data_IF_542178236199
#
_entry.id   IF_542178236199
#
_cell.length_a   1.000
_cell.length_b   1.000
_cell.length_c   1.000
_cell.angle_alpha   90.00
_cell.angle_beta   90.00
_cell.angle_gamma   90.00
#
_symmetry.space_group_name_H-M   'P 1'
#
loop_
_entity.id
_entity.type
_entity.pdbx_description
1 polymer ?
#
# COMPACT_ATOMS: atom_id res chain seq x y z
N UNK A 1 -61.35 7.98 1.25
CA UNK A 1 -60.44 8.46 -0.31
C UNK A 1 -59.33 9.09 0.02
N UNK A 2 -58.95 10.01 1.08
CA UNK A 2 -58.40 10.82 1.27
C UNK A 2 -56.72 9.65 1.87
N UNK A 3 -57.09 8.88 2.79
CA UNK A 3 -56.02 8.09 3.13
C UNK A 3 -55.68 7.08 2.20
N UNK A 4 -56.54 6.23 1.49
CA UNK A 4 -55.86 5.54 0.40
C UNK A 4 -54.66 6.01 -0.66
N UNK A 5 -54.89 7.42 -0.87
CA UNK A 5 -53.80 7.83 -1.80
C UNK A 5 -52.40 8.34 -0.91
N UNK A 6 -52.49 8.50 0.00
CA UNK A 6 -51.17 8.74 0.73
C UNK A 6 -50.77 7.40 1.04
N UNK A 7 -51.16 6.39 0.78
CA UNK A 7 -50.64 4.88 1.28
C UNK A 7 -50.32 4.23 -0.28
N UNK A 8 -50.74 4.85 -1.04
CA UNK A 8 -50.23 4.91 -2.66
C UNK A 8 -48.90 5.16 -2.92
N UNK A 9 -49.24 6.53 -2.14
CA UNK A 9 -47.81 7.27 -2.66
C UNK A 9 -45.90 7.15 -1.97
N UNK A 10 -46.85 6.52 -0.41
CA UNK A 10 -45.57 5.85 0.22
C UNK A 10 -44.92 4.47 -0.09
N UNK A 11 -45.95 3.48 -1.14
CA UNK A 11 -45.90 2.39 -1.75
C UNK A 11 -44.98 2.85 -2.61
N UNK A 12 -44.76 3.82 -3.61
CA UNK A 12 -44.06 4.35 -4.40
C UNK A 12 -42.45 4.90 -4.49
N UNK A 13 -42.43 5.36 -2.86
CA UNK A 13 -41.15 5.34 -2.50
C UNK A 13 -40.36 4.46 -2.24
N UNK A 14 -40.73 3.07 -2.25
CA UNK A 14 -40.55 1.96 -1.79
C UNK A 14 -39.96 1.58 -2.48
N UNK A 15 -39.88 1.50 -4.05
CA UNK A 15 -39.07 0.77 -5.04
C UNK A 15 -38.33 1.99 -5.82
N UNK A 16 -37.55 2.36 -5.52
CA UNK A 16 -36.59 3.04 -5.97
C UNK A 16 -35.24 2.13 -5.28
N UNK A 17 -35.08 1.15 -6.08
CA UNK A 17 -33.73 0.41 -7.04
C UNK A 17 -32.89 1.50 -6.98
N UNK A 18 -32.07 0.82 -5.56
CA UNK A 18 -30.53 1.62 -5.59
C UNK A 18 -30.25 0.75 -7.31
N UNK A 19 -30.18 1.50 -8.53
CA UNK A 19 -29.37 1.33 -9.67
C UNK A 19 -27.89 1.04 -8.82
N UNK A 20 -26.96 0.02 -8.96
CA UNK A 20 -25.88 0.34 -8.31
C UNK A 20 -25.42 1.54 -9.43
N UNK A 21 -25.02 2.53 -8.47
CA UNK A 21 -24.44 3.70 -9.47
C UNK A 21 -23.09 2.98 -9.50
N UNK A 22 -22.64 2.81 -10.85
CA UNK A 22 -21.80 2.60 -11.64
C UNK A 22 -21.11 3.60 -11.53
N UNK A 23 -20.46 4.99 -11.20
CA UNK A 23 -19.70 5.86 -11.46
C UNK A 23 -18.80 5.07 -12.09
N UNK A 24 -17.76 5.65 -13.15
CA UNK A 24 -16.91 5.54 -13.87
C UNK A 24 -15.45 4.91 -12.61
N UNK A 25 -15.20 3.89 -12.23
CA UNK A 25 -14.12 3.18 -11.24
C UNK A 25 -12.98 4.31 -11.19
N UNK A 26 -12.98 5.08 -10.61
CA UNK A 26 -11.48 5.71 -10.22
C UNK A 26 -10.40 4.87 -9.90
N UNK A 27 -9.43 4.64 -10.38
CA UNK A 27 -8.28 3.95 -10.23
C UNK A 27 -7.68 3.54 -9.10
N UNK A 28 -7.98 4.16 -8.10
CA UNK A 28 -7.52 5.01 -6.92
C UNK A 28 -8.04 4.24 -5.96
N UNK A 29 -7.60 3.64 -4.62
CA UNK A 29 -8.25 2.29 -3.39
C UNK A 29 -8.42 4.14 -3.13
N UNK A 30 -8.26 5.34 -2.46
CA UNK A 30 -8.63 6.05 -1.52
C UNK A 30 -10.48 6.77 -2.58
N UNK A 31 -10.20 6.56 -3.95
CA UNK A 31 -11.27 6.64 -4.46
C UNK A 31 -12.91 5.97 -4.13
N UNK A 32 -12.36 4.50 -3.99
CA UNK A 32 -13.37 3.64 -3.44
C UNK A 32 -13.36 3.41 -2.27
N UNK A 33 -13.23 3.97 -1.34
CA UNK A 33 -12.62 3.85 0.08
C UNK A 33 -13.73 5.23 0.32
N UNK A 34 -13.54 6.33 -0.49
CA UNK A 34 -14.33 7.42 -0.41
C UNK A 34 -16.14 6.94 -0.99
N UNK A 35 -16.26 6.73 -1.96
CA UNK A 35 -17.53 5.74 -2.26
C UNK A 35 -17.68 5.13 -1.34
N UNK A 36 -17.38 3.91 -0.58
CA UNK A 36 -17.58 3.16 0.26
C UNK A 36 -18.41 3.95 1.53
N UNK A 37 -17.64 4.38 2.23
CA UNK A 37 -18.11 6.08 3.01
C UNK A 37 -19.01 6.14 2.92
N UNK A 38 -19.46 6.73 1.37
CA UNK A 38 -20.44 7.70 1.34
C UNK A 38 -21.72 6.60 1.01
N UNK A 39 -21.59 5.37 0.46
CA UNK A 39 -22.62 4.53 0.26
C UNK A 39 -23.39 3.92 1.47
N UNK A 40 -22.05 3.46 2.90
CA UNK A 40 -22.71 3.06 3.89
C UNK A 40 -23.57 4.35 4.81
N UNK A 41 -23.12 5.74 4.50
CA UNK A 41 -23.61 6.48 5.41
C UNK A 41 -25.24 6.82 4.26
N UNK A 42 -25.46 6.61 3.02
CA UNK A 42 -26.63 6.16 2.31
C UNK A 42 -27.96 5.57 3.03
N UNK A 43 -27.05 4.05 3.16
CA UNK A 43 -27.53 2.73 3.58
C UNK A 43 -27.92 3.53 5.39
N UNK A 44 -27.32 3.26 5.88
CA UNK A 44 -27.97 4.25 7.35
C UNK A 44 -28.76 4.98 7.43
N UNK A 45 -28.60 6.08 6.76
CA UNK A 45 -29.75 7.24 6.77
C UNK A 45 -30.83 6.68 5.93
N UNK A 46 -30.81 5.97 5.79
CA UNK A 46 -32.65 5.26 5.10
C UNK A 46 -33.21 4.21 6.21
N UNK A 47 -32.05 3.45 7.08
CA UNK A 47 -32.55 2.33 7.81
C UNK A 47 -32.72 3.65 9.18
N UNK A 48 -32.57 4.34 9.34
CA UNK A 48 -32.35 5.64 10.67
C UNK A 48 -33.89 5.92 10.59
N UNK A 49 -34.24 6.30 9.36
CA UNK A 49 -35.75 7.11 9.48
C UNK A 49 -37.02 6.01 9.46
N UNK A 50 -36.33 4.66 9.25
CA UNK A 50 -37.31 3.69 9.58
C UNK A 50 -37.65 3.47 10.95
N UNK A 51 -36.42 3.06 11.24
CA UNK A 51 -35.89 2.91 12.84
C UNK A 51 -37.02 3.98 13.70
N UNK A 52 -36.82 4.87 13.82
CA UNK A 52 -37.58 6.20 14.34
C UNK A 52 -38.93 6.05 14.50
N UNK A 53 -39.15 5.91 13.04
CA UNK A 53 -41.21 5.64 12.97
C UNK A 53 -41.52 4.21 13.82
N UNK A 54 -40.84 3.53 13.45
CA UNK A 54 -40.84 2.11 15.10
C UNK A 54 -40.81 2.69 16.22
N UNK A 55 -39.42 3.18 16.52
CA UNK A 55 -39.32 3.35 17.98
C UNK A 55 -40.62 4.41 18.21
N UNK A 56 -40.97 5.08 17.90
CA UNK A 56 -42.10 6.23 17.71
C UNK A 56 -43.60 5.43 18.17
N UNK A 57 -43.63 4.32 17.22
CA UNK A 57 -45.05 3.58 17.63
C UNK A 57 -44.35 2.57 18.86
N UNK A 58 -43.43 2.02 19.29
CA UNK A 58 -43.45 1.54 20.40
C UNK A 58 -43.81 2.24 21.86
N UNK A 59 -43.35 3.62 21.67
CA UNK A 59 -43.11 4.65 22.63
C UNK A 59 -44.64 4.99 22.82
N UNK A 60 -45.48 4.95 21.98
CA UNK A 60 -47.14 5.00 21.65
C UNK A 60 -47.73 3.86 22.32
N UNK A 61 -47.52 2.56 21.90
CA UNK A 61 -47.59 1.45 22.56
C UNK A 61 -47.44 1.09 23.88
N UNK A 62 -46.27 1.48 24.24
CA UNK A 62 -45.89 1.48 25.93
C UNK A 62 -47.02 2.74 26.19
N UNK A 63 -46.77 3.63 26.01
CA UNK A 63 -47.73 4.51 26.78
C UNK A 63 -49.44 3.81 27.19
N UNK A 64 -49.68 3.48 26.12
CA UNK A 64 -51.36 2.95 26.18
C UNK A 64 -51.33 1.22 26.97
N UNK A 65 -49.59 0.47 26.89
CA UNK A 65 -50.23 -0.31 27.95
C UNK A 65 -50.43 0.13 29.26
N UNK A 66 -49.63 1.40 29.43
CA UNK A 66 -49.77 1.86 30.86
C UNK A 66 -51.29 1.73 30.86
N UNK A 67 -52.47 2.55 30.63
CA UNK A 67 -53.20 2.92 30.32
C UNK A 67 -53.77 2.87 30.34
N UNK A 68 -54.33 1.24 29.72
CA UNK A 68 -55.34 0.27 29.71
C UNK A 68 -55.71 -0.58 31.13
N UNK A 69 -56.58 -0.44 31.22
CA UNK A 69 -57.47 -1.30 32.34
C UNK A 69 -58.07 -2.36 31.81
N UNK A 70 -58.47 -2.87 30.93
CA UNK A 70 -58.90 -3.90 30.76
C UNK A 70 -57.68 -5.27 29.74
N UNK A 71 -57.54 -6.70 30.91
CA UNK A 71 -56.74 -7.74 30.42
C UNK A 71 -56.55 -7.57 28.79
N UNK A 72 -57.91 -8.02 28.32
CA UNK A 72 -57.79 -8.06 26.53
C UNK A 72 -56.77 -7.16 26.11
N UNK A 73 -57.28 -5.77 26.30
CA UNK A 73 -56.68 -4.42 25.76
C UNK A 73 -54.66 -4.81 25.82
N UNK A 74 -54.63 -5.25 27.25
CA UNK A 74 -53.34 -5.33 27.56
C UNK A 74 -52.38 -6.29 26.54
N UNK A 75 -53.55 -7.49 26.46
CA UNK A 75 -53.17 -8.63 25.64
C UNK A 75 -52.61 -8.06 24.32
N UNK A 76 -53.46 -7.72 23.88
CA UNK A 76 -53.50 -7.29 22.24
C UNK A 76 -52.01 -6.61 22.13
N UNK A 77 -51.97 -5.49 23.07
CA UNK A 77 -51.18 -4.35 23.03
C UNK A 77 -49.70 -5.13 23.19
N UNK A 78 -49.17 -6.25 24.05
CA UNK A 78 -48.19 -6.86 24.43
C UNK A 78 -47.55 -7.32 23.35
N UNK A 79 -49.05 -8.40 22.31
CA UNK A 79 -48.57 -8.81 20.97
C UNK A 79 -48.33 -7.70 19.97
N UNK A 80 -48.69 -6.65 19.68
CA UNK A 80 -48.70 -5.37 18.66
C UNK A 80 -46.72 -5.13 19.26
N UNK A 81 -46.41 -5.17 20.27
CA UNK A 81 -45.28 -4.53 21.33
C UNK A 81 -44.22 -5.50 20.45
N UNK A 82 -44.23 -6.78 20.68
CA UNK A 82 -43.45 -7.75 20.40
C UNK A 82 -43.39 -8.08 18.41
N UNK A 83 -44.48 -7.78 18.16
CA UNK A 83 -44.50 -7.74 16.82
C UNK A 83 -43.50 -6.71 15.86
N UNK A 84 -43.91 -5.43 16.63
CA UNK A 84 -42.62 -3.93 16.36
C UNK A 84 -41.45 -4.25 17.04
N UNK A 85 -40.72 -5.21 18.03
CA UNK A 85 -39.66 -5.32 18.68
C UNK A 85 -38.88 -6.42 17.51
N UNK A 86 -40.06 -7.56 17.13
CA UNK A 86 -39.26 -8.63 16.22
C UNK A 86 -38.98 -7.48 14.86
N UNK A 87 -39.82 -6.81 14.35
CA UNK A 87 -39.81 -5.76 12.88
C UNK A 87 -38.54 -5.14 13.31
N UNK A 88 -38.18 -4.31 14.44
CA UNK A 88 -36.98 -3.62 14.53
C UNK A 88 -35.67 -4.52 14.34
N UNK A 89 -36.12 -5.83 15.02
CA UNK A 89 -34.52 -6.57 15.17
C UNK A 89 -34.52 -6.92 13.48
N UNK A 90 -35.18 -7.47 12.95
CA UNK A 90 -35.37 -7.78 11.35
C UNK A 90 -34.95 -6.48 10.70
N UNK A 91 -34.97 -5.12 10.83
CA UNK A 91 -34.42 -4.14 10.32
C UNK A 91 -32.92 -3.86 10.59
N UNK A 92 -32.94 -3.90 11.80
CA UNK A 92 -31.60 -4.09 12.32
C UNK A 92 -30.60 -5.14 11.33
N UNK A 93 -31.13 -6.44 11.11
CA UNK A 93 -30.26 -7.35 10.64
C UNK A 93 -30.19 -7.12 8.64
N UNK A 94 -31.63 -6.29 8.66
CA UNK A 94 -31.00 -6.27 7.29
C UNK A 94 -30.24 -5.20 6.54
N UNK A 95 -30.03 -3.19 7.62
CA UNK A 95 -28.90 -2.89 6.94
C UNK A 95 -27.47 -3.42 7.86
N UNK A 96 -27.46 -4.48 8.81
CA UNK A 96 -25.73 -5.24 8.55
C UNK A 96 -25.46 -5.41 7.51
N UNK A 97 -26.91 -6.50 7.22
CA UNK A 97 -26.45 -7.43 5.60
C UNK A 97 -26.23 -6.72 4.38
N UNK A 98 -26.76 -5.23 4.21
CA UNK A 98 -26.65 -3.93 3.19
C UNK A 98 -25.05 -3.59 3.21
N UNK A 99 -25.16 -3.33 4.86
CA UNK A 99 -23.86 -2.76 4.86
C UNK A 99 -22.70 -3.68 4.75
N UNK A 100 -22.83 -4.77 4.91
CA UNK A 100 -21.44 -5.73 4.72
C UNK A 100 -21.50 -6.21 3.25
N UNK A 101 -22.49 -6.11 2.54
CA UNK A 101 -22.01 -6.49 0.76
C UNK A 101 -21.67 -5.60 0.24
N UNK A 102 -21.84 -4.03 0.53
CA UNK A 102 -21.35 -3.06 0.19
C UNK A 102 -19.67 -3.31 0.66
N UNK A 103 -19.69 -3.18 1.81
CA UNK A 103 -17.88 -3.41 1.59
C UNK A 103 -17.02 -4.95 1.30
N UNK A 104 -18.19 -5.79 1.17
CA UNK A 104 -17.44 -7.28 0.38
C UNK A 104 -17.00 -6.87 -1.14
N UNK A 105 -17.89 -6.09 -1.81
CA UNK A 105 -18.09 -5.76 -3.33
C UNK A 105 -17.03 -5.07 -3.43
N UNK A 106 -16.79 -3.45 -2.52
CA UNK A 106 -15.79 -2.53 -2.92
C UNK A 106 -14.19 -2.76 -2.40
N UNK A 107 -14.55 -3.87 -0.90
CA UNK A 107 -13.17 -4.53 -0.71
C UNK A 107 -12.43 -5.70 -1.99
N UNK A 108 -12.91 -6.34 -2.88
CA UNK A 108 -12.43 -7.06 -4.11
C UNK A 108 -12.20 -6.01 -4.79
N UNK A 109 -12.88 -4.79 -5.38
CA UNK A 109 -12.08 -3.96 -6.16
C UNK A 109 -11.04 -3.46 -5.50
N UNK A 110 -10.76 -2.87 -4.22
CA UNK A 110 -9.43 -2.47 -3.71
C UNK A 110 -8.24 -3.33 -4.00
N UNK A 111 -8.57 -4.79 -3.64
CA UNK A 111 -7.73 -5.75 -3.20
C UNK A 111 -7.15 -5.82 -5.23
N UNK A 112 -8.10 -5.41 -6.32
CA UNK A 112 -7.78 -5.97 -7.64
C UNK A 112 -6.64 -4.96 -7.89
N UNK A 113 -6.99 -3.13 -7.54
CA UNK A 113 -6.30 -2.39 -7.91
C UNK A 113 -4.84 -2.34 -6.73
N UNK A 114 -4.79 -2.87 -5.89
CA UNK A 114 -3.51 -2.99 -5.07
C UNK A 114 -2.57 -4.07 -5.32
N UNK A 115 -3.47 -5.07 -5.79
CA UNK A 115 -2.36 -6.26 -6.88
C UNK A 115 -1.80 -5.97 -7.87
N UNK A 116 -2.77 -4.63 -8.83
CA UNK A 116 -1.45 -4.16 -10.03
C UNK A 116 -0.85 -3.12 -9.20
N UNK A 117 -0.66 -2.22 -8.59
CA UNK A 117 -0.18 -1.90 -7.76
C UNK A 117 1.35 -2.40 -7.41
N UNK A 118 1.06 -3.10 -6.47
CA UNK A 118 2.35 -4.20 -6.01
C UNK A 118 3.10 -4.47 -7.12
N UNK A 119 2.19 -5.67 -8.40
CA UNK A 119 3.08 -5.83 -9.77
C UNK A 119 3.67 -5.16 -10.52
N UNK A 120 3.07 -3.73 -10.64
CA UNK A 120 4.05 -2.85 -10.99
C UNK A 120 5.46 -2.59 -10.20
N UNK A 121 5.37 -2.06 -8.99
CA UNK A 121 6.33 -2.19 -7.93
C UNK A 121 7.81 -3.33 -8.31
N UNK A 122 7.48 -4.45 -8.60
CA UNK A 122 8.32 -5.13 -9.21
C UNK A 122 9.06 -4.63 -10.46
N UNK A 123 7.93 -4.16 -10.90
CA UNK A 123 9.13 -3.47 -12.49
C UNK A 123 10.11 -2.39 -11.88
N UNK A 124 9.30 -1.38 -11.27
CA UNK A 124 9.87 -0.27 -10.80
C UNK A 124 11.29 -0.36 -10.14
N UNK A 125 11.39 -1.54 -8.95
CA UNK A 125 12.77 -1.77 -8.16
C UNK A 125 13.62 -2.61 -9.35
N UNK A 126 13.15 -3.39 -10.07
CA UNK A 126 14.17 -3.87 -10.95
C UNK A 126 14.48 -2.71 -12.10
N UNK A 127 13.95 -1.83 -12.68
CA UNK A 127 14.75 -0.61 -13.19
C UNK A 127 15.35 0.32 -12.66
N UNK A 128 15.73 0.24 -11.20
CA UNK A 128 16.54 0.58 -10.42
C UNK A 128 17.92 0.02 -9.88
N UNK A 129 17.77 -1.11 -10.92
CA UNK A 129 19.15 -1.94 -11.26
C UNK A 129 20.91 -1.21 -11.46
N UNK A 130 20.91 -0.49 -10.60
CA UNK A 130 22.36 0.45 -10.81
C UNK A 130 23.62 -0.50 -10.41
N UNK A 131 23.82 -1.74 -10.16
CA UNK A 131 25.22 -2.30 -9.94
C UNK A 131 26.36 -2.42 -10.85
N UNK A 132 25.81 -2.37 -12.11
CA UNK A 132 26.77 -2.64 -13.06
C UNK A 132 27.45 -0.77 -13.39
N UNK A 133 26.38 0.10 -12.94
CA UNK A 133 26.92 1.58 -12.87
C UNK A 133 27.49 1.94 -11.83
N UNK A 134 26.92 1.64 -10.32
CA UNK A 134 27.52 1.70 -9.32
C UNK A 134 29.36 1.34 -9.87
N UNK A 135 29.43 0.17 -9.82
CA UNK A 135 30.83 -0.61 -10.12
C UNK A 135 31.78 0.17 -10.90
N UNK A 136 30.96 1.09 -11.80
CA UNK A 136 31.68 2.01 -12.80
C UNK A 136 32.28 3.17 -11.93
N UNK A 137 30.95 4.11 -11.52
CA UNK A 137 31.30 5.21 -11.06
C UNK A 137 32.51 4.94 -9.44
N UNK A 138 32.13 3.96 -8.60
CA UNK A 138 32.66 3.50 -8.03
C UNK A 138 34.78 2.92 -8.16
N UNK A 139 35.05 2.87 -9.73
CA UNK A 139 36.37 2.57 -9.88
C UNK A 139 37.07 3.77 -10.45
N UNK A 140 37.95 3.99 -9.44
CA UNK A 140 39.42 5.19 -9.83
C UNK A 140 39.86 5.44 -11.03
N UNK A 141 39.87 4.37 -11.72
CA UNK A 141 39.92 4.13 -13.10
C UNK A 141 39.17 5.27 -14.25
N UNK A 142 38.35 5.79 -13.78
CA UNK A 142 37.41 6.65 -14.37
C UNK A 142 37.68 8.14 -14.31
N UNK A 143 38.75 7.98 -13.30
CA UNK A 143 38.98 9.48 -12.96
C UNK A 143 40.03 10.11 -13.69
N UNK A 144 40.30 11.16 -13.80
CA UNK A 144 41.78 11.37 -14.81
C UNK A 144 42.99 11.96 -14.23
N UNK A 145 42.94 12.18 -12.92
CA UNK A 145 43.86 12.44 -11.92
C UNK A 145 44.39 11.10 -11.69
N UNK A 146 44.00 9.62 -11.90
CA UNK A 146 44.16 8.58 -11.66
C UNK A 146 44.92 8.18 -12.69
N UNK A 147 44.84 8.03 -13.53
CA UNK A 147 45.23 8.40 -14.78
C UNK A 147 46.81 8.83 -15.15
N UNK A 148 46.74 10.10 -14.80
CA UNK A 148 48.08 10.66 -14.71
C UNK A 148 48.81 10.17 -13.82
N UNK A 149 48.40 9.43 -12.54
CA UNK A 149 49.29 8.68 -11.69
C UNK A 149 50.18 7.79 -12.10
N UNK A 150 48.75 6.74 -12.35
CA UNK A 150 49.80 5.57 -13.38
C UNK A 150 51.19 6.06 -14.43
N UNK A 151 50.92 7.33 -14.99
CA UNK A 151 51.80 8.05 -16.17
C UNK A 151 53.02 8.60 -15.55
N UNK A 152 52.68 9.22 -14.47
CA UNK A 152 54.25 9.37 -13.57
C UNK A 152 54.93 8.53 -13.06
N UNK A 153 54.05 7.04 -12.79
CA UNK A 153 54.65 6.18 -11.91
C UNK A 153 55.69 5.05 -12.92
N UNK A 154 54.59 5.15 -14.47
CA UNK A 154 55.36 4.25 -15.73
C UNK A 154 56.37 4.88 -16.05
N UNK A 155 56.30 6.27 -16.18
CA UNK A 155 57.92 6.50 -16.82
C UNK A 155 58.93 7.16 -16.00
N UNK A 156 59.13 6.46 -14.11
CA UNK A 156 60.06 6.14 -13.84
C UNK A 156 60.24 4.46 -13.65
N UNK A 157 61.48 5.19 -14.37
CA UNK A 157 62.28 3.56 -15.16
C UNK A 157 62.34 2.21 -13.76
N UNK A 158 61.60 1.92 -12.94
CA UNK A 158 61.51 0.50 -12.29
C UNK A 158 60.95 -0.27 -12.59
N UNK A 159 61.31 -1.20 -13.38
CA UNK A 159 60.39 -2.47 -14.16
C UNK A 159 59.90 -3.36 -13.24
N UNK A 160 59.61 -3.18 -12.37
CA UNK A 160 58.91 -4.22 -11.05
C UNK A 160 57.59 -4.03 -10.78
N UNK A 161 56.51 -2.70 -10.90
CA UNK A 161 55.81 -2.31 -10.79
C UNK A 161 54.60 -1.98 -11.42
N UNK A 162 54.38 -2.68 -12.84
CA UNK A 162 52.99 -2.51 -13.63
C UNK A 162 52.29 -3.58 -12.69
N UNK A 163 51.73 -3.00 -11.70
CA UNK A 163 50.58 -3.54 -10.84
C UNK A 163 49.17 -3.27 -11.50
N UNK A 164 48.67 -4.38 -11.96
CA UNK A 164 47.39 -3.85 -12.63
C UNK A 164 46.14 -3.73 -11.66
N UNK A 165 45.96 -2.33 -10.95
CA UNK A 165 45.10 -2.14 -10.11
C UNK A 165 43.60 -3.17 -10.06
N UNK A 166 43.10 -2.97 -11.13
CA UNK A 166 41.96 -3.90 -11.79
C UNK A 166 42.04 -5.07 -10.46
N UNK A 167 43.06 -5.47 -10.39
CA UNK A 167 43.02 -7.23 -9.83
C UNK A 167 42.84 -6.84 -8.65
N UNK A 168 43.19 -5.68 -7.84
CA UNK A 168 43.34 -5.07 -6.59
C UNK A 168 42.07 -4.95 -5.78
N UNK A 169 41.14 -4.26 -7.18
CA UNK A 169 39.53 -3.79 -6.59
C UNK A 169 38.45 -5.33 -6.48
N UNK A 170 39.17 -6.53 -7.03
CA UNK A 170 38.32 -7.22 -7.29
C UNK A 170 38.67 -8.87 -5.79
N UNK A 171 39.17 -8.80 -5.18
CA UNK A 171 39.46 -9.69 -4.21
C UNK A 171 40.23 -9.26 -2.48
N UNK A 172 40.47 -7.85 -2.44
CA UNK A 172 41.28 -7.17 -1.55
C UNK A 172 40.61 -6.32 -0.71
N UNK A 173 40.27 -6.11 0.39
CA UNK A 173 39.61 -4.72 1.70
C UNK A 173 40.41 -3.74 0.84
N UNK A 174 39.65 -2.82 0.45
CA UNK A 174 40.06 -0.84 0.33
C UNK A 174 41.37 -1.06 0.97
N UNK A 175 41.72 -1.27 2.47
CA UNK A 175 42.65 -0.72 3.08
C UNK A 175 43.77 -1.23 2.30
N UNK A 176 43.98 -1.89 2.15
CA UNK A 176 44.87 -2.97 0.95
C UNK A 176 45.12 -2.38 -0.23
N UNK A 177 44.56 -1.44 -1.06
CA UNK A 177 44.66 -1.14 -1.58
C UNK A 177 45.68 0.54 -1.45
N UNK A 178 45.10 1.06 -0.44
CA UNK A 178 45.87 2.24 -0.07
C UNK A 178 46.93 1.93 0.47
N UNK A 179 47.58 1.11 1.37
CA UNK A 179 48.55 0.71 1.73
C UNK A 179 49.71 0.36 0.73
N UNK A 180 49.23 -0.19 -0.52
CA UNK A 180 49.82 -0.60 -1.55
C UNK A 180 50.32 0.52 -2.25
N UNK A 181 49.33 1.49 -2.91
CA UNK A 181 49.61 2.90 -3.38
C UNK A 181 50.23 3.68 -2.87
N UNK A 182 49.87 4.24 -0.92
CA UNK A 182 50.74 4.71 -0.14
C UNK A 182 52.17 4.02 -0.60
N UNK A 183 52.89 3.03 -0.58
CA UNK A 183 53.62 2.53 -0.61
C UNK A 183 54.72 2.39 -1.59
N UNK A 184 54.08 2.21 -2.86
CA UNK A 184 54.14 2.67 -4.26
C UNK A 184 54.71 4.03 -4.02
N UNK A 185 53.84 5.19 -3.94
CA UNK A 185 54.22 6.56 -4.74
C UNK A 185 55.24 7.04 -3.37
N UNK A 186 55.04 6.70 -2.29
CA UNK A 186 56.57 6.42 -1.20
C UNK A 186 58.20 6.12 -1.84
N UNK A 187 57.67 5.02 -2.72
CA UNK A 187 59.31 5.07 -2.96
C UNK A 187 59.79 5.60 -4.29
N UNK A 188 59.07 6.12 -5.07
CA UNK A 188 59.27 6.56 -6.57
C UNK A 188 59.39 8.28 -6.80
N UNK A 189 58.53 8.68 -5.70
CA UNK A 189 58.92 10.52 -5.91
C UNK A 189 59.91 11.20 -4.78
N UNK A 190 59.84 12.13 -5.51
CA UNK A 190 61.18 13.20 -4.79
C UNK A 190 60.05 13.51 -3.60
N UNK A 191 60.59 14.46 -2.84
CA UNK A 191 59.69 15.08 -1.48
C UNK A 191 58.71 15.69 -1.82
N UNK A 192 59.11 16.69 -2.45
CA UNK A 192 58.02 17.87 -2.68
C UNK A 192 56.64 17.45 -3.95
N UNK A 193 56.89 16.79 -4.71
CA UNK A 193 56.07 15.77 -5.65
C UNK A 193 55.28 14.75 -4.83
N UNK A 194 55.81 14.09 -3.93
CA UNK A 194 55.46 13.43 -3.16
C UNK A 194 53.96 13.50 -2.34
N UNK A 195 54.28 14.93 -2.08
CA UNK A 195 53.26 16.03 -0.64
C UNK A 195 52.36 15.72 -1.78
N UNK A 196 52.00 16.70 -2.67
CA UNK A 196 50.96 17.26 -3.46
C UNK A 196 50.55 16.09 -4.36
N UNK A 197 50.95 14.90 -4.82
CA UNK A 197 50.24 14.18 -5.50
C UNK A 197 49.65 13.25 -4.32
N UNK A 198 50.22 12.68 -3.43
CA UNK A 198 49.96 11.93 -2.40
C UNK A 198 48.54 12.28 -1.99
N UNK A 199 48.27 14.31 -1.81
CA UNK A 199 46.99 14.13 -0.94
C UNK A 199 46.05 14.46 -2.14
N UNK A 200 46.16 14.18 -3.25
CA UNK A 200 45.25 13.85 -4.20
C UNK A 200 44.77 12.79 -4.58
N UNK A 201 45.63 11.55 -4.67
CA UNK A 201 45.49 10.34 -4.48
C UNK A 201 44.58 9.83 -2.95
N UNK A 202 45.04 10.30 -2.49
CA UNK A 202 44.43 9.84 -0.62
C UNK A 202 42.82 10.80 -1.09
N UNK A 203 43.03 11.74 -1.44
CA UNK A 203 41.39 11.92 -1.61
C UNK A 203 40.48 11.67 -2.34
N UNK A 204 41.09 10.64 -4.16
CA UNK A 204 40.32 10.03 -4.68
C UNK A 204 40.18 9.13 -4.12
N UNK A 205 41.00 8.30 -3.56
CA UNK A 205 40.47 7.30 -2.87
C UNK A 205 39.53 7.25 -1.95
N UNK A 206 39.44 7.86 -1.07
CA UNK A 206 38.56 8.22 0.01
C UNK A 206 37.36 8.70 -0.31
N UNK A 207 37.15 9.66 -1.44
CA UNK A 207 35.95 9.68 -2.29
C UNK A 207 35.09 8.69 -2.88
N UNK A 208 36.32 7.46 -3.45
CA UNK A 208 35.79 6.56 -4.66
C UNK A 208 35.31 5.75 -3.26
N UNK A 209 35.69 5.61 -1.83
CA UNK A 209 35.85 4.93 -1.33
C UNK A 209 34.35 4.67 -0.42
N UNK A 210 33.83 5.74 0.08
CA UNK A 210 32.94 6.58 0.56
C UNK A 210 32.00 6.25 -0.17
N UNK A 211 31.79 6.66 -1.74
CA UNK A 211 30.78 6.36 -2.67
C UNK A 211 31.09 5.05 -3.00
N UNK A 212 31.51 3.86 -3.13
CA UNK A 212 31.54 2.60 -3.01
C UNK A 212 30.54 2.15 -1.81
N UNK A 213 31.22 2.30 -0.45
CA UNK A 213 30.15 1.80 0.37
C UNK A 213 28.37 2.53 1.00
N UNK A 214 28.00 3.78 -0.22
CA UNK A 214 27.47 4.14 0.28
C UNK A 214 26.54 3.91 -0.92
N UNK A 215 26.89 3.45 -2.10
CA UNK A 215 26.52 2.96 -3.37
C UNK A 215 25.80 1.62 -2.61
N UNK A 216 26.99 0.99 -2.24
CA UNK A 216 26.73 -0.59 -1.81
C UNK A 216 25.46 -0.76 -0.83
N UNK A 217 25.39 0.59 0.27
CA UNK A 217 24.30 0.26 1.19
C UNK A 217 23.44 0.39 0.32
N UNK A 218 22.79 0.77 -0.54
CA UNK A 218 22.01 1.46 -1.24
C UNK A 218 21.08 0.34 -2.19
N UNK A 219 22.48 -0.65 -2.67
CA UNK A 219 22.18 -2.05 -3.83
C UNK A 219 21.27 -3.05 -2.75
N UNK A 220 21.93 -3.01 -1.78
CA UNK A 220 21.76 -4.03 -0.32
C UNK A 220 20.17 -3.55 -0.10
N UNK A 221 19.33 -2.29 0.28
CA UNK A 221 18.45 -1.88 0.55
C UNK A 221 17.48 -2.22 -0.80
N UNK A 222 17.72 -2.05 -1.89
CA UNK A 222 16.98 -1.71 -2.69
C UNK A 222 16.72 -3.80 -2.68
N UNK A 223 17.51 -4.54 -3.10
CA UNK A 223 17.45 -6.26 -2.92
C UNK A 223 16.22 -6.31 -1.49
N UNK A 224 16.57 -5.45 -0.75
CA UNK A 224 15.62 -5.66 0.41
C UNK A 224 13.99 -5.13 0.17
N UNK A 225 14.04 -3.93 -0.50
CA UNK A 225 12.37 -3.62 -0.52
C UNK A 225 11.75 -4.73 -2.27
N UNK A 226 12.81 -5.27 -2.87
CA UNK A 226 12.50 -6.27 -3.68
C UNK A 226 11.91 -7.45 -3.07
N UNK A 227 12.29 -8.29 -2.28
CA UNK A 227 12.34 -9.15 -1.20
C UNK A 227 10.84 -8.99 -0.61
N UNK A 228 10.59 -7.41 0.41
CA UNK A 228 9.68 -6.88 1.01
C UNK A 228 8.18 -7.55 0.05
N UNK A 229 8.71 -7.03 -1.40
CA UNK A 229 7.60 -6.71 -2.34
C UNK A 229 6.77 -7.92 -2.45
N UNK A 230 7.74 -9.43 -2.51
CA UNK A 230 7.16 -10.61 -2.83
C UNK A 230 6.41 -10.97 -1.46
N UNK A 231 6.25 -10.32 -0.70
CA UNK A 231 6.33 -10.63 0.68
C UNK A 231 4.78 -10.41 0.23
N UNK A 232 4.70 -8.86 0.36
CA UNK A 232 3.24 -8.41 0.07
C UNK A 232 2.38 -8.65 -1.45
N UNK A 233 3.27 -9.39 -2.35
CA UNK A 233 2.25 -9.85 -2.91
C UNK A 233 2.09 -11.56 -2.67
N UNK A 234 2.72 -11.90 -1.71
CA UNK A 234 1.68 -13.43 -1.10
C UNK A 234 0.89 -13.55 -0.38
N UNK A 235 0.87 -11.70 0.23
CA UNK A 235 -0.55 -11.41 1.36
C UNK A 235 -1.19 -11.28 0.58
N UNK A 236 -1.22 -10.32 -0.64
CA UNK A 236 -2.70 -10.31 -1.17
C UNK A 236 -3.18 -11.08 -1.45
N UNK A 237 -2.26 -12.27 -2.07
CA UNK A 237 -2.83 -13.83 -2.80
C UNK A 237 -3.82 -14.37 -2.10
N UNK A 238 -3.32 -14.82 -0.47
CA UNK A 238 -3.98 -15.00 0.50
C UNK A 238 -5.02 -14.48 0.73
N UNK A 239 -4.95 -13.14 1.08
CA UNK A 239 -6.05 -12.30 1.06
C UNK A 239 -6.83 -12.00 0.05
N UNK A 240 -6.79 -12.76 -0.90
CA UNK A 240 -7.47 -12.86 -2.52
C UNK A 240 -8.70 -14.44 -2.06
N UNK A 241 -7.61 -15.61 -1.52
CA UNK A 241 -8.34 -16.84 -1.87
C UNK A 241 -9.27 -17.03 0.02
N UNK A 242 -9.06 -15.95 1.08
CA UNK A 242 -9.80 -15.87 2.39
C UNK A 242 -11.23 -15.03 1.98
N UNK A 243 -10.91 -14.10 0.81
CA UNK A 243 -12.23 -13.35 0.20
C UNK A 243 -13.11 -13.93 -0.55
N UNK A 244 -12.16 -14.88 -1.25
CA UNK A 244 -12.90 -15.85 -2.49
C UNK A 244 -13.53 -17.13 -1.72
N UNK A 245 -13.32 -17.31 -0.96
CA UNK A 245 -13.30 -18.88 -0.40
C UNK A 245 -15.06 -18.83 0.09
N UNK A 246 -15.76 -18.40 0.63
CA UNK A 246 -17.15 -17.55 0.49
C UNK A 246 -17.90 -18.38 -0.12
N UNK A 247 -17.80 -17.63 -1.49
CA UNK A 247 -18.22 -18.27 -2.67
C UNK A 247 -18.19 -19.55 -3.70
N UNK A 248 -16.87 -20.16 -2.92
CA UNK A 248 -15.92 -21.13 -3.99
C UNK A 248 -15.35 -20.97 -4.87
N UNK A 249 -14.83 -19.75 -5.04
CA UNK A 249 -13.84 -19.43 -6.23
C UNK A 249 -12.52 -20.11 -5.64
N UNK A 250 -12.13 -21.54 -6.62
CA UNK A 250 -10.34 -21.37 -6.01
C UNK A 250 -9.17 -20.70 -6.56
N UNK A 251 -9.38 -20.29 -8.13
CA UNK A 251 -8.39 -19.89 -8.68
C UNK A 251 -7.50 -19.00 -7.83
N UNK A 252 -6.55 -19.01 -8.18
CA UNK A 252 -5.63 -17.52 -8.06
C UNK A 252 -5.83 -16.32 -8.19
N UNK A 253 -5.26 -15.52 -7.52
CA UNK A 253 -5.51 -14.15 -7.98
C UNK A 253 -4.81 -13.87 -9.42
N UNK A 254 -3.60 -14.30 -9.78
CA UNK A 254 -2.93 -14.05 -10.95
C UNK A 254 -3.68 -14.95 -12.11
N UNK A 255 -4.39 -15.89 -12.04
CA UNK A 255 -5.28 -16.43 -12.42
C UNK A 255 -6.40 -15.85 -13.26
N UNK A 256 -7.14 -15.26 -12.00
CA UNK A 256 -8.65 -14.23 -12.61
C UNK A 256 -8.31 -13.26 -13.32
N UNK A 257 -7.05 -12.55 -12.59
CA UNK A 257 -6.36 -11.49 -13.51
C UNK A 257 -6.04 -11.77 -14.81
N UNK A 258 -5.38 -13.12 -15.31
CA UNK A 258 -5.23 -13.44 -16.82
C UNK A 258 -6.61 -14.06 -17.52
N UNK A 259 -7.34 -14.12 -16.48
CA UNK A 259 -8.50 -14.56 -17.51
C UNK A 259 -9.77 -13.49 -17.41
N UNK A 260 -9.36 -12.53 -16.54
CA UNK A 260 -10.25 -11.52 -15.99
C UNK A 260 -11.77 -11.79 -15.22
N UNK A 261 -11.74 -12.95 -14.45
CA UNK A 261 -12.92 -13.10 -14.17
C UNK A 261 -13.63 -12.62 -13.22
N UNK A 262 -13.22 -11.29 -13.06
CA UNK A 262 -13.58 -10.23 -11.81
C UNK A 262 -15.17 -10.06 -11.50
N UNK A 263 -15.80 -9.99 -13.11
CA UNK A 263 -17.19 -10.39 -13.08
C UNK A 263 -18.33 -11.35 -12.36
N UNK A 264 -17.58 -12.62 -12.50
CA UNK A 264 -18.04 -13.62 -12.36
C UNK A 264 -17.88 -13.86 -10.89
N UNK A 265 -16.86 -13.42 -10.69
CA UNK A 265 -16.52 -13.10 -8.78
C UNK A 265 -17.46 -12.51 -8.20
N UNK A 266 -18.20 -11.59 -9.11
CA UNK A 266 -18.73 -10.18 -7.98
C UNK A 266 -20.58 -10.90 -7.95
N UNK A 267 -20.62 -11.66 -9.40
CA UNK A 267 -21.89 -12.11 -9.71
C UNK A 267 -22.00 -13.72 -8.50
N UNK A 268 -20.62 -13.91 -8.22
CA UNK A 268 -21.11 -15.48 -7.25
C UNK A 268 -21.31 -14.79 -5.87
N UNK A 269 -20.70 -13.48 -5.76
CA UNK A 269 -20.67 -12.87 -4.38
C UNK A 269 -22.07 -12.17 -4.18
N UNK A 270 -22.70 -11.74 -4.89
CA UNK A 270 -24.12 -11.53 -4.92
C UNK A 270 -25.03 -12.42 -4.87
N UNK A 271 -24.71 -13.31 -5.31
CA UNK A 271 -25.47 -14.72 -4.95
C UNK A 271 -25.66 -15.58 -3.77
N UNK A 272 -24.25 -15.19 -3.49
CA UNK A 272 -24.15 -15.49 -2.00
C UNK A 272 -24.86 -14.56 -0.78
N UNK A 273 -24.51 -13.46 -1.16
CA UNK A 273 -25.51 -12.63 -0.47
C UNK A 273 -26.79 -12.40 -0.52
N UNK A 274 -27.18 -12.73 -1.38
CA UNK A 274 -28.75 -12.70 -2.10
C UNK A 274 -29.13 -14.05 -1.23
N UNK A 275 -28.42 -15.34 -0.85
CA UNK A 275 -28.61 -16.30 -0.26
C UNK A 275 -28.66 -16.55 1.43
N UNK A 276 -27.71 -15.41 2.02
CA UNK A 276 -27.61 -14.95 3.14
C UNK A 276 -29.49 -14.55 3.38
N UNK A 277 -29.42 -13.32 2.95
CA UNK A 277 -30.90 -12.59 3.29
C UNK A 277 -32.12 -13.54 3.10
N UNK A 278 -31.99 -14.84 2.21
CA UNK A 278 -33.13 -15.78 2.55
C UNK A 278 -32.95 -16.89 3.87
N UNK A 279 -31.35 -16.49 4.61
CA UNK A 279 -31.16 -17.84 5.88
C UNK A 279 -31.78 -17.38 6.89
N UNK A 280 -31.97 -17.91 7.95
CA UNK A 280 -31.90 -17.62 8.86
C UNK A 280 -31.19 -18.33 10.36
N UNK A 281 -31.07 -17.64 11.39
CA UNK A 281 -30.35 -17.92 12.61
C UNK A 281 -28.75 -18.13 12.24
N UNK A 282 -28.58 -19.70 12.96
CA UNK A 282 -27.03 -20.02 13.08
C UNK A 282 -26.46 -19.69 12.17
N UNK A 283 -26.83 -20.22 10.47
CA UNK A 283 -26.16 -20.25 9.80
C UNK A 283 -26.28 -19.28 8.87
N UNK A 284 -27.32 -17.74 9.18
CA UNK A 284 -26.78 -16.44 8.58
C UNK A 284 -25.99 -15.77 9.58
N UNK A 285 -26.03 -16.50 10.79
CA UNK A 285 -24.94 -15.57 11.77
C UNK A 285 -23.13 -16.27 10.91
N UNK A 286 -23.05 -17.20 10.73
CA UNK A 286 -22.01 -17.77 10.24
C UNK A 286 -21.49 -17.34 8.86
N UNK A 287 -22.49 -17.22 8.01
CA UNK A 287 -22.18 -16.60 6.52
C UNK A 287 -21.80 -14.96 6.78
N UNK A 288 -22.61 -14.12 7.92
CA UNK A 288 -22.16 -12.90 7.89
C UNK A 288 -19.92 -13.26 8.34
N UNK A 289 -20.04 -13.85 9.25
CA UNK A 289 -18.57 -14.04 10.46
C UNK A 289 -17.69 -14.64 8.70
N UNK A 290 -18.06 -15.29 7.89
CA UNK A 290 -17.40 -15.69 6.35
C UNK A 290 -17.17 -13.96 5.62
N UNK A 291 -18.34 -12.79 5.75
CA UNK A 291 -17.55 -11.95 5.07
C UNK A 291 -16.66 -10.99 5.53
N UNK A 292 -16.94 -11.12 7.24
CA UNK A 292 -16.67 -9.75 8.03
C UNK A 292 -15.49 -10.02 8.34
N UNK A 293 -14.71 -11.49 8.13
CA UNK A 293 -13.28 -11.61 8.32
C UNK A 293 -12.14 -11.30 7.69
N UNK A 294 -12.81 -11.08 6.31
CA UNK A 294 -12.02 -10.90 5.04
C UNK A 294 -11.54 -9.53 5.11
N UNK A 295 -12.50 -8.62 5.33
CA UNK A 295 -12.79 -7.42 5.53
C UNK A 295 -11.90 -6.52 6.18
N UNK A 296 -11.44 -7.47 7.77
CA UNK A 296 -10.38 -7.10 8.91
C UNK A 296 -9.29 -7.48 8.10
N UNK A 297 -8.82 -8.38 7.49
CA UNK A 297 -7.96 -8.76 7.02
C UNK A 297 -7.26 -7.76 5.64
N UNK A 298 -8.16 -7.81 4.95
CA UNK A 298 -8.25 -6.48 3.77
C UNK A 298 -6.96 -4.72 4.59
N UNK A 299 -7.35 -4.82 6.09
CA UNK A 299 -7.44 -3.56 6.18
C UNK A 299 -5.83 -3.92 7.13
N UNK A 300 -5.67 -4.94 7.54
CA UNK A 300 -4.42 -5.29 7.35
C UNK A 300 -3.56 -5.45 6.75
N UNK A 301 -3.79 -5.46 5.53
CA UNK A 301 -2.84 -5.55 4.34
C UNK A 301 -2.43 -4.41 3.72
N UNK A 302 -4.02 -3.15 3.95
CA UNK A 302 -3.60 -1.68 3.84
C UNK A 302 -2.53 -1.62 4.57
N UNK A 303 -2.84 -1.65 5.97
CA UNK A 303 -1.32 -1.06 7.00
C UNK A 303 -0.29 -1.68 6.45
N UNK A 304 -0.11 -3.15 6.33
CA UNK A 304 1.23 -3.36 5.26
C UNK A 304 1.78 -2.53 4.00
N UNK A 305 0.71 -2.58 3.54
CA UNK A 305 1.38 -2.03 2.14
C UNK A 305 1.61 -0.38 2.07
N UNK A 306 0.89 0.37 3.02
CA UNK A 306 1.08 1.59 3.55
C UNK A 306 2.89 2.02 4.01
N UNK A 307 2.94 0.83 5.22
CA UNK A 307 4.47 0.77 5.60
C UNK A 307 4.93 0.29 4.53
N UNK A 308 4.98 -0.11 3.40
CA UNK A 308 6.24 -0.66 2.70
C UNK A 308 6.39 -0.05 1.99
N UNK A 309 5.34 1.17 1.39
CA UNK A 309 4.92 2.39 0.42
C UNK A 309 6.13 3.70 1.15
N UNK A 310 6.24 3.73 2.53
CA UNK A 310 6.64 4.53 3.25
C UNK A 310 8.23 4.07 3.15
N UNK A 311 8.20 3.01 3.66
CA UNK A 311 9.99 2.51 3.74
C UNK A 311 10.64 2.88 2.31
N UNK A 312 9.80 2.82 1.30
CA UNK A 312 10.41 2.87 -0.30
C UNK A 312 10.31 4.46 -0.28
N UNK A 313 9.56 5.57 0.12
CA UNK A 313 9.79 6.54 0.07
C UNK A 313 11.33 6.87 0.51
N UNK A 314 11.60 6.65 1.90
CA UNK A 314 12.56 7.15 2.93
C UNK A 314 13.48 6.27 1.95
N UNK A 315 13.91 5.16 1.55
CA UNK A 315 14.49 4.87 0.83
C UNK A 315 15.35 5.52 -0.61
N UNK A 316 14.26 6.64 -1.13
CA UNK A 316 14.54 7.11 -2.19
C UNK A 316 14.53 8.21 -1.92
N UNK A 317 14.38 9.00 -0.44
CA UNK A 317 15.14 10.28 -0.19
C UNK A 317 16.76 10.15 0.15
N UNK A 318 16.68 8.86 1.44
CA UNK A 318 18.06 8.65 1.57
C UNK A 318 18.89 8.64 0.19
N UNK A 319 18.86 7.94 -0.76
CA UNK A 319 19.40 7.50 -1.87
C UNK A 319 19.89 9.04 -2.67
N UNK A 320 18.80 10.12 -2.63
CA UNK A 320 18.55 10.82 -3.07
C UNK A 320 19.74 12.22 -2.47
N UNK A 321 19.64 12.50 -1.10
CA UNK A 321 20.71 12.90 0.14
C UNK A 321 22.19 12.52 -0.41
N UNK A 322 22.38 11.14 -0.64
CA UNK A 322 23.75 10.61 -0.80
C UNK A 322 24.12 11.02 -2.64
N UNK A 323 23.66 11.09 -3.33
CA UNK A 323 24.01 11.47 -3.98
C UNK A 323 23.62 12.92 -4.29
N UNK A 324 22.94 13.80 -3.77
CA UNK A 324 23.47 15.32 -3.71
C UNK A 324 24.60 15.22 -3.00
N UNK A 325 25.16 14.82 -1.59
CA UNK A 325 26.07 14.81 -0.98
C UNK A 325 27.64 15.00 -1.69
N UNK A 326 27.56 14.11 -2.76
CA UNK A 326 28.79 14.19 -3.61
C UNK A 326 28.90 15.18 -4.66
N UNK A 327 28.03 15.66 -5.35
CA UNK A 327 27.86 16.58 -6.25
C UNK A 327 28.22 17.60 -5.44
N UNK A 328 28.51 18.03 -4.12
CA UNK A 328 28.42 19.34 -3.47
C UNK A 328 29.91 19.23 -2.71
N UNK A 329 30.62 18.28 -2.73
CA UNK A 329 31.66 17.39 -2.54
C UNK A 329 33.65 18.56 -3.04
N UNK A 330 34.04 19.52 -2.16
CA UNK A 330 34.84 20.14 -3.46
C UNK A 330 36.37 19.92 -2.58
N UNK A 331 36.22 18.79 -1.93
CA UNK A 331 37.65 18.34 -1.10
C UNK A 331 38.32 17.86 -2.64
N UNK A 332 38.16 17.63 -3.62
CA UNK A 332 39.10 16.81 -4.79
C UNK A 332 38.38 18.23 -5.72
N UNK A 333 39.41 17.86 -6.38
CA UNK A 333 39.23 19.13 -7.65
C UNK A 333 38.87 18.68 -8.80
N UNK A 334 38.03 17.14 -8.90
CA UNK A 334 37.59 16.27 -9.43
C UNK A 334 36.64 16.53 -10.13
N UNK A 335 36.62 16.13 -11.60
CA UNK A 335 35.53 16.28 -11.83
C UNK A 335 34.56 14.67 -11.90
N UNK A 336 32.83 14.69 -11.59
CA UNK A 336 32.58 13.73 -11.23
C UNK A 336 32.01 13.13 -13.25
N UNK A 337 32.28 12.40 -12.97
CA UNK A 337 32.41 11.30 -14.26
C UNK A 337 30.61 11.23 -14.76
N UNK A 338 30.96 11.07 -16.26
CA UNK A 338 29.82 11.38 -16.94
C UNK A 338 28.26 10.13 -15.94
N UNK A 339 28.77 9.09 -16.19
CA UNK A 339 27.88 8.06 -15.18
C UNK A 339 27.17 8.77 -13.88
N UNK A 340 27.85 9.46 -13.40
CA UNK A 340 27.63 9.98 -12.29
C UNK A 340 26.16 10.79 -12.88
N UNK A 341 26.48 11.37 -13.51
CA UNK A 341 25.22 12.82 -13.83
C UNK A 341 24.10 11.92 -13.90
N UNK A 342 24.37 10.79 -15.38
CA UNK A 342 22.88 9.99 -15.67
C UNK A 342 22.77 9.03 -14.74
N UNK A 343 23.43 8.51 -13.91
CA UNK A 343 22.58 7.75 -12.47
C UNK A 343 22.04 8.68 -11.11
N UNK A 344 22.33 9.75 -11.15
CA UNK A 344 21.43 11.02 -10.62
C UNK A 344 19.69 11.31 -11.38
N UNK A 345 19.98 11.32 -12.76
CA UNK A 345 19.32 11.97 -13.66
C UNK A 345 18.25 10.64 -13.49
N UNK A 346 18.72 9.10 -13.64
CA UNK A 346 17.88 8.26 -13.92
C UNK A 346 17.06 8.04 -12.56
N UNK A 347 17.71 8.18 -11.71
CA UNK A 347 16.91 7.77 -9.75
C UNK A 347 15.90 9.04 -9.57
N UNK A 348 15.97 10.26 -9.82
CA UNK A 348 15.93 11.22 -9.58
C UNK A 348 14.10 11.54 -10.42
N UNK A 349 14.10 10.83 -11.96
CA UNK A 349 13.12 10.11 -12.83
C UNK A 349 12.26 9.00 -11.79
N UNK A 350 13.40 8.03 -11.03
CA UNK A 350 12.51 7.17 -10.65
C UNK A 350 11.76 7.42 -9.18
N UNK A 351 12.30 8.34 -8.53
CA UNK A 351 11.85 8.70 -7.20
C UNK A 351 10.53 9.89 -7.90
N UNK A 352 10.54 10.69 -8.92
CA UNK A 352 9.15 11.12 -9.51
C UNK A 352 8.07 10.30 -9.78
N UNK A 353 8.57 9.13 -10.52
CA UNK A 353 7.69 8.11 -11.15
C UNK A 353 7.04 7.42 -9.67
N UNK A 354 8.16 6.69 -8.66
CA UNK A 354 7.37 6.64 -7.41
C UNK A 354 6.21 7.50 -6.96
N UNK A 355 7.18 8.83 -6.52
CA UNK A 355 5.86 9.81 -5.00
C UNK A 355 4.62 9.63 -6.15
N UNK A 356 4.34 9.64 -7.71
CA UNK A 356 3.40 9.62 -8.43
C UNK A 356 2.68 8.64 -8.35
N UNK A 357 3.21 7.22 -8.67
CA UNK A 357 2.45 6.30 -8.61
C UNK A 357 1.58 5.49 -7.58
N UNK A 358 2.43 5.42 -6.44
CA UNK A 358 2.64 4.91 -5.13
C UNK A 358 1.76 5.51 -4.14
N UNK A 359 0.87 6.00 -4.29
CA UNK A 359 0.40 6.66 -3.14
C UNK A 359 0.11 5.76 -1.55
N UNK A 360 0.23 6.05 -0.31
CA UNK A 360 -0.57 5.68 0.93
C UNK A 360 -1.96 5.48 0.79
N UNK A 361 -2.74 4.00 1.20
CA UNK A 361 -4.41 4.18 1.34
C UNK A 361 -4.90 5.31 2.39
N UNK A 362 -4.96 6.41 2.22
CA UNK A 362 -5.60 6.86 3.27
C UNK A 362 -6.55 6.75 4.12
N UNK A 363 -6.25 5.55 5.16
CA UNK A 363 -7.28 5.42 5.84
C UNK A 363 -6.69 5.51 7.67
N UNK A 364 -7.97 6.87 7.97
CA UNK A 364 -7.61 7.49 9.74
C UNK A 364 -8.32 6.14 10.12
N UNK A 365 -7.79 6.18 11.59
CA UNK A 365 -8.71 5.94 12.73
C UNK A 365 -10.35 5.79 13.26
N UNK A 366 -10.72 6.75 12.40
CA UNK A 366 -12.14 7.22 12.70
C UNK A 366 -12.90 6.84 11.12
N UNK A 367 -12.06 6.87 10.25
CA UNK A 367 -12.78 6.34 8.78
C UNK A 367 -12.67 4.95 8.93
N UNK A 368 -11.49 4.32 9.57
CA UNK A 368 -11.47 2.99 9.65
C UNK A 368 -12.80 1.91 10.07
N UNK A 369 -12.72 2.44 11.61
CA UNK A 369 -14.06 2.24 12.10
C UNK A 369 -15.29 2.32 11.57
N UNK A 370 -15.56 3.96 11.00
CA UNK A 370 -17.41 3.62 9.91
C UNK A 370 -17.27 2.79 9.17
N UNK A 371 -15.95 2.49 8.07
CA UNK A 371 -15.80 1.73 7.54
C UNK A 371 -16.30 0.14 7.76
N UNK A 372 -15.86 -0.39 8.69
CA UNK A 372 -15.23 -1.53 9.06
C UNK A 372 -16.74 -2.23 10.09
N UNK A 373 -16.77 -1.34 11.29
CA UNK A 373 -18.04 -1.39 12.14
C UNK A 373 -19.25 -0.74 11.71
N UNK A 374 -19.37 -0.30 11.21
CA UNK A 374 -20.72 0.50 10.80
C UNK A 374 -20.95 1.77 11.33
N UNK A 375 -19.92 1.73 12.91
CA UNK A 375 -20.07 2.63 13.47
C UNK A 375 -20.48 4.19 13.16
N UNK A 376 -21.87 4.13 13.45
CA UNK A 376 -22.40 5.51 13.78
C UNK A 376 -21.83 6.46 15.39
N UNK A 377 -21.44 7.56 15.00
CA UNK A 377 -21.16 8.51 16.55
C UNK A 377 -22.40 8.22 16.95
N UNK A 378 -23.13 8.21 16.56
CA UNK A 378 -25.07 8.24 17.10
C UNK A 378 -24.94 7.21 18.41
N UNK A 379 -23.89 6.24 18.76
CA UNK A 379 -24.28 5.36 20.17
C UNK A 379 -23.36 6.38 20.76
N UNK A 380 -23.08 7.39 20.42
CA UNK A 380 -22.31 8.42 22.37
C UNK A 380 -23.59 9.03 22.50
N UNK A 381 -24.58 8.93 22.43
CA UNK A 381 -25.49 9.89 22.85
C UNK A 381 -26.38 9.19 24.31
N UNK A 382 -25.67 8.65 25.35
CA UNK A 382 -26.34 8.00 26.22
C UNK A 382 -25.57 8.15 27.70
#
# INVERSE_FOLDING_TARGET
>A
MKSQILFTILLLFCRINAAPIFLESKNEPNDILIELSHAIRIINAQYTSIFLIKEAKLAVINRDLIAASKLQEKVDLLILKDQIQDEIHHLRISNLNDVSKIRYLKGLQIIKILYEKVLSLDHHFASVRTFSEISKIANPNQYPEYDKLKELLANKKDKKTAFELTSLLGTNTIASVIQTLTSMVSSSLSKDEKEKEMVKVECILDFTLRMQNDLNTIYFETAFLQTSNERIKQDIEILFKEYTKPIGYGASLENCRTNDDWEDITQKMEDYLTKMKSTSGSTQYKMQVNLDFPVDRLLQFISQYNSFIDQGGKFYEKFSIILNSYENEKQCDTKLPVEYKKLKADINVAIDKFNVAYKPVEINGTKMKEILYGLNEFEKAE
#
